data_IF_602834756031
#
_entry.id   IF_602834756031
#
_cell.length_a   1.000
_cell.length_b   1.000
_cell.length_c   1.000
_cell.angle_alpha   90.00
_cell.angle_beta   90.00
_cell.angle_gamma   90.00
#
_symmetry.space_group_name_H-M   'P 1'
#
loop_
_entity.id
_entity.type
_entity.pdbx_description
1 polymer ?
#
# COMPACT_ATOMS: atom_id res chain seq x y z
N UNK A 1 -26.16 2.97 32.98
CA UNK A 1 -25.30 4.30 31.50
C UNK A 1 -23.90 3.52 31.50
N UNK A 2 -23.82 2.54 30.19
CA UNK A 2 -22.62 1.87 29.51
C UNK A 2 -22.18 2.68 28.41
N UNK A 3 -21.00 3.73 28.61
CA UNK A 3 -20.77 4.39 26.99
C UNK A 3 -19.95 3.54 26.21
N UNK A 4 -20.28 3.02 24.99
CA UNK A 4 -19.55 2.52 24.14
C UNK A 4 -18.13 3.07 23.70
N UNK A 5 -16.75 3.22 24.05
CA UNK A 5 -15.97 3.50 23.52
C UNK A 5 -15.33 3.03 22.10
N UNK A 6 -15.40 4.14 21.17
CA UNK A 6 -15.46 4.45 19.93
C UNK A 6 -13.52 3.65 19.48
N UNK A 7 -13.11 3.03 18.46
CA UNK A 7 -12.12 2.56 17.81
C UNK A 7 -10.63 3.32 18.67
N UNK A 8 -10.65 4.45 18.35
CA UNK A 8 -9.87 5.27 18.64
C UNK A 8 -9.43 5.26 19.97
N UNK A 9 -10.38 4.99 20.88
CA UNK A 9 -9.99 4.53 22.74
C UNK A 9 -9.02 3.17 22.72
N UNK A 10 -9.22 2.42 21.96
CA UNK A 10 -8.64 0.75 21.83
C UNK A 10 -7.12 0.92 21.16
N UNK A 11 -7.12 1.64 20.02
CA UNK A 11 -5.92 2.24 19.85
C UNK A 11 -4.82 3.11 21.07
N UNK A 12 -5.38 3.95 21.66
CA UNK A 12 -5.15 4.63 22.80
C UNK A 12 -4.39 3.60 23.51
N UNK A 13 -5.02 2.64 24.24
CA UNK A 13 -4.63 1.74 25.65
C UNK A 13 -4.00 0.69 24.93
N UNK A 14 -4.41 0.17 23.56
CA UNK A 14 -2.79 -1.29 23.65
C UNK A 14 -1.41 0.21 23.25
N UNK A 15 -1.56 1.32 22.99
CA UNK A 15 -0.02 1.75 22.98
C UNK A 15 0.32 2.42 24.54
N UNK A 16 -0.48 2.35 25.71
CA UNK A 16 0.02 2.84 26.94
C UNK A 16 0.39 1.36 27.04
N UNK A 17 -0.06 0.16 27.02
CA UNK A 17 0.43 -1.33 27.32
C UNK A 17 1.80 -1.33 26.69
N UNK A 18 2.09 -0.91 25.67
CA UNK A 18 3.57 -1.54 25.04
C UNK A 18 4.42 -0.44 25.59
N UNK A 19 3.97 0.40 26.11
CA UNK A 19 4.76 1.75 26.51
C UNK A 19 5.04 1.33 27.89
N UNK A 20 4.43 0.65 28.34
CA UNK A 20 4.74 0.48 30.69
C UNK A 20 5.34 -1.04 30.17
N UNK A 21 5.08 -2.36 28.72
CA UNK A 21 6.23 -3.30 28.91
C UNK A 21 7.34 -2.85 28.44
N UNK A 22 7.81 -1.99 27.39
CA UNK A 22 9.06 -1.29 27.26
C UNK A 22 9.92 -0.65 28.49
N UNK A 23 9.19 0.19 29.50
CA UNK A 23 9.64 0.97 30.51
C UNK A 23 9.92 -0.02 32.21
N UNK A 24 9.27 -1.22 31.77
CA UNK A 24 9.73 -2.63 32.86
C UNK A 24 10.49 -3.07 32.70
N UNK A 25 11.35 -3.56 30.76
CA UNK A 25 12.52 -4.21 30.68
C UNK A 25 13.45 -3.37 30.60
N UNK A 26 13.73 -2.15 31.34
CA UNK A 26 15.08 -1.21 31.33
C UNK A 26 15.32 -1.34 32.87
N UNK A 27 14.68 -1.58 33.40
CA UNK A 27 15.27 -1.70 35.20
C UNK A 27 16.49 -2.57 35.44
N UNK A 28 17.63 -2.12 35.45
CA UNK A 28 18.80 -2.43 35.61
C UNK A 28 18.71 -2.66 37.31
N UNK A 29 19.70 -4.19 37.46
CA UNK A 29 20.45 -4.79 38.64
C UNK A 29 21.52 -4.93 37.92
N UNK A 30 22.82 -4.56 38.92
CA UNK A 30 23.85 -4.54 37.98
C UNK A 30 25.03 -5.40 38.27
N UNK A 31 25.95 -5.98 37.58
CA UNK A 31 27.03 -6.26 38.09
C UNK A 31 27.02 -7.53 37.10
N UNK A 32 28.68 -8.10 36.70
CA UNK A 32 29.40 -8.77 36.29
C UNK A 32 29.61 -9.38 34.91
N UNK A 33 30.82 -8.48 33.91
CA UNK A 33 31.34 -8.61 32.76
C UNK A 33 31.59 -9.99 32.14
N UNK A 34 31.23 -10.17 30.88
CA UNK A 34 31.61 -11.22 30.12
C UNK A 34 31.18 -11.13 28.81
N UNK A 35 32.09 -10.69 27.54
CA UNK A 35 32.07 -10.37 25.99
C UNK A 35 31.17 -11.52 25.69
N UNK A 36 30.22 -10.47 24.49
CA UNK A 36 29.34 -11.54 23.95
C UNK A 36 28.85 -9.92 23.09
N UNK A 37 29.47 -9.50 21.86
CA UNK A 37 28.82 -8.76 20.76
C UNK A 37 27.44 -9.66 20.28
N UNK A 38 26.35 -8.63 21.09
CA UNK A 38 25.22 -9.22 20.40
C UNK A 38 24.25 -7.98 19.95
N UNK A 39 24.19 -7.31 18.31
CA UNK A 39 24.00 -6.30 18.24
C UNK A 39 22.16 -5.80 18.04
N UNK A 40 21.68 -6.04 19.21
CA UNK A 40 20.77 -4.74 19.18
C UNK A 40 19.96 -3.94 18.52
N UNK A 41 19.35 -4.58 17.64
CA UNK A 41 18.95 -3.49 16.70
C UNK A 41 18.22 -2.43 17.44
N UNK A 42 18.32 -0.99 17.46
CA UNK A 42 17.17 -0.24 18.09
C UNK A 42 16.67 0.21 17.16
N UNK A 43 15.40 -0.49 17.96
CA UNK A 43 13.85 -0.50 17.30
C UNK A 43 13.29 1.01 17.58
N UNK A 44 13.14 2.04 16.48
CA UNK A 44 12.35 3.30 17.00
C UNK A 44 13.09 4.80 16.92
N UNK A 45 12.09 5.70 17.15
CA UNK A 45 12.79 7.05 16.63
C UNK A 45 14.53 7.54 17.25
N UNK A 46 15.27 6.36 18.04
CA UNK A 46 15.93 6.47 18.49
C UNK A 46 17.27 6.15 17.36
N UNK A 47 16.81 5.53 16.98
CA UNK A 47 17.60 5.42 15.37
C UNK A 47 18.43 6.08 14.80
N UNK A 48 19.66 6.15 14.73
CA UNK A 48 20.65 7.08 14.06
C UNK A 48 19.63 7.18 12.52
N UNK A 49 19.47 5.89 12.44
CA UNK A 49 18.66 6.00 10.51
C UNK A 49 17.33 7.06 10.78
N UNK A 50 16.60 7.05 11.24
CA UNK A 50 15.64 7.77 11.64
C UNK A 50 15.82 9.34 11.87
N UNK A 51 17.09 9.33 12.64
CA UNK A 51 17.84 10.66 13.23
C UNK A 51 18.34 12.11 11.78
N UNK A 52 18.81 10.77 10.97
CA UNK A 52 19.34 10.96 9.84
C UNK A 52 18.45 11.43 8.71
N UNK A 53 17.02 11.08 8.71
CA UNK A 53 15.98 11.23 7.75
C UNK A 53 15.64 12.63 8.33
N UNK A 54 15.23 12.84 9.82
CA UNK A 54 14.74 13.78 9.93
C UNK A 54 15.70 15.09 9.88
N UNK A 55 16.76 14.81 9.73
CA UNK A 55 17.82 15.70 9.66
C UNK A 55 17.85 16.58 8.40
N UNK A 56 17.43 16.00 7.12
CA UNK A 56 17.17 16.44 5.97
C UNK A 56 15.84 15.97 5.10
N UNK A 57 15.67 17.20 4.09
CA UNK A 57 14.65 16.65 3.08
C UNK A 57 14.19 15.63 2.51
N UNK A 58 12.83 15.06 2.88
CA UNK A 58 12.34 13.93 2.54
C UNK A 58 12.85 13.02 0.91
N UNK A 59 12.86 14.34 0.07
CA UNK A 59 13.40 13.64 -1.35
C UNK A 59 14.65 12.96 -1.14
N UNK A 60 15.42 13.48 -0.17
CA UNK A 60 16.79 12.88 -0.21
C UNK A 60 16.70 11.29 0.59
N UNK A 61 15.87 11.20 1.15
CA UNK A 61 15.84 10.14 1.47
C UNK A 61 16.86 8.73 1.02
N UNK A 62 17.79 8.00 1.56
CA UNK A 62 17.97 6.61 1.42
C UNK A 62 16.74 5.75 0.95
N UNK A 63 17.03 3.99 0.72
CA UNK A 63 16.25 3.40 0.78
C UNK A 63 16.24 2.57 2.32
N UNK A 64 17.45 2.88 2.49
CA UNK A 64 17.46 2.62 4.31
C UNK A 64 16.21 3.55 5.10
N UNK A 65 16.32 4.84 5.07
CA UNK A 65 15.32 5.46 5.16
C UNK A 65 14.19 5.40 5.22
N UNK A 66 13.68 5.10 3.91
CA UNK A 66 12.61 4.78 3.37
C UNK A 66 11.98 3.51 4.13
N UNK A 67 12.90 2.81 4.47
CA UNK A 67 12.38 1.31 5.71
C UNK A 67 11.91 2.06 6.88
N UNK A 68 13.02 2.50 7.56
CA UNK A 68 13.30 2.93 8.92
C UNK A 68 12.55 3.93 9.56
N UNK A 69 11.44 5.39 8.90
CA UNK A 69 10.84 5.88 8.32
C UNK A 69 9.60 5.44 9.01
N UNK A 70 8.87 4.26 8.15
CA UNK A 70 7.88 3.47 8.78
C UNK A 70 7.75 2.84 9.76
N UNK A 71 8.61 2.10 9.66
CA UNK A 71 9.00 1.41 11.10
C UNK A 71 8.38 2.15 12.15
N UNK A 72 9.26 3.66 12.28
CA UNK A 72 8.94 4.40 13.54
C UNK A 72 7.58 4.79 13.65
N UNK A 73 7.15 5.33 11.89
CA UNK A 73 5.47 5.50 12.37
C UNK A 73 4.56 4.80 12.32
N UNK A 74 4.76 3.28 12.30
CA UNK A 74 4.22 2.19 12.59
C UNK A 74 4.26 2.05 14.62
N UNK A 75 4.57 2.28 14.78
CA UNK A 75 5.62 2.02 16.46
C UNK A 75 4.90 3.29 17.16
N UNK A 76 4.47 4.40 16.37
CA UNK A 76 4.34 5.57 17.40
C UNK A 76 3.06 6.49 17.00
N UNK A 77 2.67 6.09 15.39
CA UNK A 77 1.62 7.38 14.89
C UNK A 77 2.18 8.84 14.59
N UNK A 78 1.22 9.75 14.94
CA UNK A 78 1.60 10.97 14.73
C UNK A 78 2.63 11.38 16.13
N UNK A 79 3.09 10.54 16.70
CA UNK A 79 4.29 10.71 17.80
C UNK A 79 5.48 10.71 17.41
N UNK A 80 5.78 9.52 15.90
CA UNK A 80 6.93 9.90 15.57
C UNK A 80 7.13 11.40 14.81
N UNK A 81 8.80 11.95 15.19
CA UNK A 81 9.12 13.09 14.90
C UNK A 81 9.58 12.86 13.12
N UNK A 82 9.28 11.63 12.42
CA UNK A 82 9.38 11.65 10.92
C UNK A 82 7.94 11.55 10.21
N UNK A 83 6.58 11.58 11.21
CA UNK A 83 5.49 11.62 10.82
C UNK A 83 5.05 12.83 10.10
N UNK A 84 5.67 13.84 10.39
CA UNK A 84 4.81 15.14 9.52
C UNK A 84 6.10 15.51 8.08
N UNK A 85 7.25 14.95 8.29
CA UNK A 85 7.65 15.27 7.42
C UNK A 85 7.86 13.94 6.47
N UNK A 86 7.19 12.90 6.35
CA UNK A 86 6.85 11.87 5.64
C UNK A 86 5.56 12.99 4.98
N UNK A 87 4.07 12.81 5.91
CA UNK A 87 2.73 13.95 5.71
C UNK A 87 3.05 14.77 4.71
N UNK A 88 4.01 15.88 4.61
CA UNK A 88 4.31 16.84 3.78
C UNK A 88 5.12 16.16 2.26
N UNK A 89 5.71 15.42 2.51
CA UNK A 89 6.58 14.83 1.37
C UNK A 89 5.41 13.94 0.28
N UNK A 90 4.44 13.11 1.01
CA UNK A 90 2.99 12.99 1.10
C UNK A 90 1.79 13.81 -0.19
N UNK A 91 1.66 14.94 0.65
CA UNK A 91 1.17 16.03 0.39
C UNK A 91 1.39 16.73 -0.85
N UNK A 92 2.99 17.04 -0.89
CA UNK A 92 3.95 17.46 -1.74
C UNK A 92 4.26 16.11 -3.28
N UNK A 93 3.74 15.55 -3.39
CA UNK A 93 3.81 14.29 -4.12
C UNK A 93 5.19 14.17 -4.42
N UNK A 94 6.00 14.57 -3.64
CA UNK A 94 7.62 14.04 -3.18
C UNK A 94 7.72 12.22 -4.02
N UNK A 95 8.67 12.05 -5.27
CA UNK A 95 8.81 10.82 -5.77
C UNK A 95 10.38 10.52 -4.98
N UNK A 96 10.67 9.33 -5.29
CA UNK A 96 12.22 8.69 -5.40
C UNK A 96 11.59 7.55 -6.24
N UNK A 97 12.93 7.01 -6.68
CA UNK A 97 13.35 6.11 -7.62
C UNK A 97 14.58 4.91 -7.01
N UNK A 98 13.71 3.58 -7.55
CA UNK A 98 15.16 2.48 -7.45
C UNK A 98 14.80 2.01 -9.34
N UNK A 99 16.11 1.71 -8.89
CA UNK A 99 16.78 1.30 -10.78
C UNK A 99 16.68 -0.32 -9.92
N UNK A 100 15.61 -1.42 -10.95
CA UNK A 100 15.60 -2.47 -11.32
C UNK A 100 16.86 -3.20 -12.40
N UNK A 101 16.40 -4.48 -11.96
CA UNK A 101 17.53 -5.46 -11.95
C UNK A 101 17.55 -5.36 -13.89
N UNK A 102 16.43 -5.23 -14.61
CA UNK A 102 16.62 -5.36 -15.85
C UNK A 102 17.28 -3.51 -16.46
N UNK A 103 17.90 -2.89 -15.83
CA UNK A 103 18.41 -1.69 -15.88
C UNK A 103 17.29 -0.10 -16.12
N UNK A 104 15.92 -0.73 -16.35
CA UNK A 104 14.75 0.27 -16.35
C UNK A 104 15.05 1.10 -14.98
N UNK A 105 14.04 2.22 -14.24
CA UNK A 105 13.88 3.40 -13.26
C UNK A 105 12.64 3.38 -13.28
N UNK A 106 12.02 2.75 -12.12
CA UNK A 106 10.55 3.02 -11.60
C UNK A 106 10.84 4.22 -10.46
N UNK A 107 9.67 4.99 -10.99
CA UNK A 107 9.66 6.23 -10.39
C UNK A 107 8.53 5.98 -8.98
N UNK A 108 8.57 5.93 -7.80
CA UNK A 108 7.39 5.83 -6.89
C UNK A 108 7.15 7.14 -5.88
N UNK A 109 6.00 7.57 -4.87
CA UNK A 109 5.86 8.45 -3.83
C UNK A 109 4.93 7.38 -2.97
N UNK A 110 4.67 8.40 -1.78
CA UNK A 110 3.93 7.68 -0.70
C UNK A 110 2.31 8.08 -1.40
N UNK A 111 1.71 7.36 -0.48
CA UNK A 111 0.54 7.57 -1.19
C UNK A 111 -0.66 7.05 0.62
N UNK A 112 -0.10 6.50 1.57
CA UNK A 112 -0.87 6.14 2.86
C UNK A 112 -0.02 5.96 3.81
N UNK A 113 -0.43 6.40 5.02
CA UNK A 113 0.66 6.53 6.60
C UNK A 113 -0.53 6.17 7.18
N UNK A 114 0.29 4.83 7.99
CA UNK A 114 -0.39 3.62 8.71
C UNK A 114 -1.88 3.42 8.08
N UNK A 115 -1.73 2.98 6.96
CA UNK A 115 -3.16 2.56 5.91
C UNK A 115 -3.42 1.02 6.11
N UNK A 116 -2.43 0.24 5.53
CA UNK A 116 -2.51 -0.61 5.26
C UNK A 116 -2.48 -1.75 6.18
N UNK A 117 -3.29 -2.75 6.26
CA UNK A 117 -2.39 -3.74 7.48
C UNK A 117 -1.94 -4.21 7.14
N UNK A 118 -0.86 -5.18 7.84
CA UNK A 118 0.26 -5.91 7.98
C UNK A 118 -0.92 -7.63 7.99
N UNK A 119 0.32 -8.27 7.11
CA UNK A 119 -0.25 -9.67 7.13
C UNK A 119 -0.42 -10.50 8.24
N UNK A 120 0.85 -10.51 8.93
CA UNK A 120 0.70 -11.06 10.05
C UNK A 120 0.17 -10.69 11.41
N UNK A 121 -0.87 -9.58 11.06
CA UNK A 121 -1.72 -9.03 12.11
C UNK A 121 -0.60 -8.26 13.25
N UNK A 122 0.15 -7.93 12.72
CA UNK A 122 0.75 -6.91 14.18
C UNK A 122 0.77 -5.76 14.12
N UNK A 123 -0.31 -5.36 13.28
CA UNK A 123 -0.73 -3.70 13.06
C UNK A 123 -0.74 -3.32 11.62
N UNK A 124 -0.18 -2.10 11.39
CA UNK A 124 -0.44 -1.48 10.04
C UNK A 124 1.19 -0.96 9.56
N UNK A 125 0.88 -0.89 8.35
CA UNK A 125 2.42 -0.40 7.75
C UNK A 125 2.64 1.18 7.69
N UNK A 126 3.31 1.20 8.25
CA UNK A 126 3.83 3.01 8.26
C UNK A 126 4.02 3.54 7.32
N UNK A 127 4.36 3.62 6.28
CA UNK A 127 4.11 3.77 4.97
C UNK A 127 3.77 3.20 3.86
N UNK A 128 2.71 3.43 2.90
CA UNK A 128 2.67 2.71 1.43
C UNK A 128 2.95 4.06 0.48
N UNK A 129 3.83 3.19 -0.48
CA UNK A 129 4.08 3.76 -1.94
C UNK A 129 3.66 3.17 -3.03
N UNK A 130 3.20 3.81 -3.93
CA UNK A 130 2.86 3.69 -5.05
C UNK A 130 3.85 3.71 -6.59
N UNK A 131 3.79 3.25 -7.44
CA UNK A 131 4.75 3.35 -8.58
C UNK A 131 3.73 4.89 -10.11
N UNK A 132 4.88 5.70 -9.99
CA UNK A 132 3.86 6.72 -10.96
C UNK A 132 4.72 6.85 -12.36
N UNK A 133 5.19 5.79 -12.51
CA UNK A 133 6.43 5.65 -13.85
C UNK A 133 5.52 4.06 -14.71
N UNK A 134 5.93 4.23 -16.01
CA UNK A 134 4.97 3.46 -17.14
C UNK A 134 5.92 2.68 -17.60
N UNK A 135 6.85 1.99 -17.19
CA UNK A 135 8.17 1.36 -17.54
C UNK A 135 7.44 -0.19 -17.27
N UNK A 136 6.62 -0.71 -16.26
CA UNK A 136 6.13 -1.94 -16.33
C UNK A 136 4.73 -2.26 -17.02
N UNK A 137 4.59 -2.88 -17.38
CA UNK A 137 3.41 -3.66 -18.28
C UNK A 137 2.71 -5.18 -18.37
N UNK A 138 2.10 -5.40 -18.17
CA UNK A 138 1.84 -6.82 -18.31
C UNK A 138 -0.24 -7.00 -18.72
N UNK A 139 -0.58 -8.23 -18.93
CA UNK A 139 -1.99 -8.62 -19.11
C UNK A 139 -2.43 -8.95 -17.44
N UNK A 140 -3.47 -8.78 -17.23
CA UNK A 140 -3.99 -9.52 -15.99
C UNK A 140 -4.34 -11.21 -16.04
N UNK A 141 -4.50 -11.80 -17.62
CA UNK A 141 -4.37 -12.91 -17.70
C UNK A 141 -3.71 -13.37 -18.92
N UNK A 142 -3.97 -14.39 -19.19
CA UNK A 142 -3.88 -14.82 -20.37
C UNK A 142 -4.42 -14.83 -21.31
N UNK A 143 -5.91 -15.05 -20.69
CA UNK A 143 -7.12 -14.94 -21.50
C UNK A 143 -8.11 -14.18 -21.01
N UNK A 144 -9.49 -13.96 -21.45
CA UNK A 144 -10.12 -13.04 -21.32
C UNK A 144 -11.42 -13.09 -20.42
N UNK A 145 -10.54 -13.18 -19.07
CA UNK A 145 -11.65 -13.65 -17.80
C UNK A 145 -10.97 -13.00 -16.78
N UNK A 146 -12.02 -12.05 -16.04
CA UNK A 146 -11.70 -12.33 -14.32
C UNK A 146 -12.19 -12.94 -13.22
N UNK A 147 -12.31 -14.20 -13.62
CA UNK A 147 -12.62 -15.36 -12.72
C UNK A 147 -12.13 -15.63 -11.76
N UNK A 148 -12.22 -15.59 -10.40
CA UNK A 148 -11.12 -15.63 -9.44
C UNK A 148 -10.54 -14.20 -8.86
N UNK A 149 -10.62 -13.46 -9.68
CA UNK A 149 -10.30 -11.76 -9.29
C UNK A 149 -8.63 -11.93 -8.84
N UNK A 150 -8.73 -10.35 -8.27
CA UNK A 150 -7.11 -10.42 -8.08
C UNK A 150 -6.39 -11.41 -7.63
N UNK A 151 -7.15 -12.38 -6.57
CA UNK A 151 -6.23 -13.47 -6.34
C UNK A 151 -5.81 -14.35 -6.77
N UNK A 152 -6.43 -15.06 -8.37
CA UNK A 152 -6.23 -15.90 -8.98
C UNK A 152 -5.53 -15.22 -10.59
N UNK A 153 -5.68 -13.74 -10.15
CA UNK A 153 -4.92 -13.50 -11.61
C UNK A 153 -3.64 -13.97 -11.63
N UNK A 154 -3.40 -13.79 -13.23
CA UNK A 154 -1.45 -14.39 -13.82
C UNK A 154 -1.17 -13.11 -13.37
N UNK A 155 -1.33 -11.80 -13.30
CA UNK A 155 -0.41 -10.54 -12.85
C UNK A 155 -0.16 -10.63 -11.40
N UNK A 156 -1.03 -11.40 -10.63
CA UNK A 156 -0.92 -10.66 -9.17
C UNK A 156 0.40 -12.25 -9.04
N UNK A 157 0.51 -13.10 -9.03
CA UNK A 157 1.40 -14.19 -9.54
C UNK A 157 3.12 -13.17 -10.22
N UNK A 158 3.24 -12.83 -11.17
CA UNK A 158 4.45 -11.84 -11.55
C UNK A 158 4.72 -11.05 -10.77
N UNK A 159 3.74 -10.53 -9.60
CA UNK A 159 3.92 -9.21 -8.83
C UNK A 159 4.73 -9.79 -7.66
N UNK A 160 4.18 -11.11 -7.16
CA UNK A 160 4.45 -11.34 -5.93
C UNK A 160 5.49 -12.60 -5.83
N UNK A 161 5.53 -13.13 -6.97
CA UNK A 161 6.53 -14.15 -6.74
C UNK A 161 7.22 -14.87 -8.15
N UNK A 162 7.10 -14.07 -9.12
CA UNK A 162 7.23 -14.26 -10.80
C UNK A 162 8.06 -12.72 -10.93
N UNK A 163 8.09 -12.57 -12.76
CA UNK A 163 8.76 -12.00 -13.38
C UNK A 163 8.89 -10.41 -12.72
N UNK A 164 7.77 -9.92 -12.28
CA UNK A 164 7.95 -8.56 -12.10
C UNK A 164 8.22 -8.33 -10.15
N UNK A 165 8.05 -9.27 -9.77
CA UNK A 165 8.91 -9.33 -8.37
C UNK A 165 10.20 -9.68 -8.58
N UNK A 166 10.96 -10.57 -9.43
CA UNK A 166 12.32 -10.75 -10.03
C UNK A 166 13.30 -9.24 -10.14
N UNK A 167 12.24 -8.26 -11.01
CA UNK A 167 13.12 -7.12 -11.04
C UNK A 167 13.29 -5.99 -10.33
N UNK A 168 12.64 -6.21 -8.84
CA UNK A 168 13.28 -5.59 -7.73
C UNK A 168 14.25 -5.78 -7.24
N UNK A 169 15.19 -5.19 -7.05
CA UNK A 169 16.55 -5.15 -6.67
C UNK A 169 16.55 -6.24 -5.42
N UNK A 170 17.76 -6.86 -4.61
CA UNK A 170 17.33 -7.81 -3.86
C UNK A 170 17.31 -6.87 -1.84
N UNK A 171 17.76 -5.60 -1.92
CA UNK A 171 17.81 -4.92 -1.12
C UNK A 171 16.30 -4.39 -1.03
N UNK A 172 15.86 -3.78 -2.06
CA UNK A 172 14.34 -3.76 -1.75
C UNK A 172 13.48 -4.59 -1.47
N UNK A 173 13.80 -5.92 -1.98
CA UNK A 173 13.08 -7.10 -1.80
C UNK A 173 13.00 -7.44 0.03
N UNK A 174 14.30 -7.41 0.30
CA UNK A 174 14.13 -7.38 1.82
C UNK A 174 13.28 -6.37 2.95
N UNK A 175 12.95 -5.33 2.31
CA UNK A 175 12.39 -4.02 3.04
C UNK A 175 11.19 -4.29 2.90
N UNK A 176 10.34 -5.12 1.59
CA UNK A 176 8.99 -4.96 1.22
C UNK A 176 8.27 -5.69 2.70
N UNK A 177 7.11 -5.21 3.30
CA UNK A 177 6.31 -5.84 3.47
C UNK A 177 4.96 -6.97 3.40
N UNK A 178 4.87 -7.52 3.57
CA UNK A 178 3.22 -8.53 3.23
C UNK A 178 2.17 -7.62 4.13
N UNK A 179 1.36 -7.01 3.08
CA UNK A 179 0.17 -6.61 3.57
C UNK A 179 -1.43 -7.36 2.96
N UNK A 180 -2.59 -7.49 3.81
CA UNK A 180 -3.31 -7.88 3.57
C UNK A 180 -4.54 -7.27 2.73
N UNK A 181 -4.68 -7.39 1.38
CA UNK A 181 -5.50 -6.44 0.80
C UNK A 181 -7.24 -7.41 0.53
N UNK A 182 -8.20 -6.63 0.50
CA UNK A 182 -9.38 -6.86 0.18
C UNK A 182 -9.84 -6.90 -1.54
N UNK A 183 -10.40 -7.82 -1.90
CA UNK A 183 -11.37 -7.70 -3.48
C UNK A 183 -12.32 -8.96 -3.42
N UNK A 184 -12.83 -8.20 -4.36
CA UNK A 184 -14.09 -9.72 -5.03
C UNK A 184 -13.21 -10.71 -5.49
N UNK A 185 -12.71 -11.36 -5.27
CA UNK A 185 -12.14 -12.92 -6.11
C UNK A 185 -13.46 -13.58 -6.11
N UNK A 186 -14.67 -13.59 -6.40
CA UNK A 186 -15.41 -14.36 -7.80
C UNK A 186 -15.56 -13.93 -8.67
N UNK A 187 -15.78 -12.90 -9.19
CA UNK A 187 -15.84 -12.24 -10.92
C UNK A 187 -16.67 -11.37 -10.98
N UNK A 188 -16.57 -10.64 -12.16
CA UNK A 188 -17.78 -9.50 -12.40
C UNK A 188 -18.64 -9.60 -12.91
N UNK A 189 -19.30 -10.52 -12.89
CA UNK A 189 -20.82 -10.98 -13.19
C UNK A 189 -21.87 -10.48 -13.29
N UNK A 190 -22.93 -9.97 -13.95
CA UNK A 190 -24.39 -9.46 -12.96
C UNK A 190 -24.87 -10.60 -12.26
N UNK A 191 -24.89 -11.64 -11.91
CA UNK A 191 -25.51 -12.77 -11.11
C UNK A 191 -24.48 -12.02 -9.79
N UNK A 192 -23.65 -11.73 -10.00
CA UNK A 192 -21.84 -11.47 -8.51
C UNK A 192 -22.68 -10.20 -7.92
N UNK A 193 -23.63 -9.83 -8.26
CA UNK A 193 -24.21 -8.27 -6.80
C UNK A 193 -23.57 -8.35 -5.65
N UNK A 194 -23.50 -9.44 -4.76
CA UNK A 194 -23.52 -9.09 -3.52
C UNK A 194 -22.04 -10.51 -3.53
N UNK A 195 -21.13 -10.33 -4.53
CA UNK A 195 -20.18 -11.43 -4.45
C UNK A 195 -18.86 -11.28 -3.15
N UNK A 196 -18.99 -12.46 -2.25
CA UNK A 196 -17.70 -11.81 -1.58
C UNK A 196 -16.44 -11.63 -1.50
N UNK A 197 -16.19 -10.05 -0.54
CA UNK A 197 -15.19 -9.50 -0.74
C UNK A 197 -13.91 -10.17 0.51
N UNK A 198 -12.90 -10.60 -0.18
CA UNK A 198 -11.86 -11.85 0.62
C UNK A 198 -10.43 -11.17 0.50
N UNK A 199 -9.60 -11.72 1.53
CA UNK A 199 -8.48 -11.14 1.59
C UNK A 199 -7.12 -12.05 1.05
N UNK A 200 -6.36 -11.54 0.41
CA UNK A 200 -4.75 -11.65 -0.14
C UNK A 200 -3.72 -11.12 0.62
N UNK A 201 -3.24 -12.16 0.79
CA UNK A 201 -1.52 -11.48 1.44
C UNK A 201 -0.43 -11.46 0.45
N UNK A 202 -0.26 -9.98 0.00
CA UNK A 202 0.36 -9.19 -1.11
C UNK A 202 1.37 -8.25 -0.61
N UNK A 203 2.99 -8.79 -1.14
CA UNK A 203 4.10 -7.92 -0.85
C UNK A 203 4.08 -6.71 -2.34
N UNK A 204 3.57 -6.75 -3.50
CA UNK A 204 3.33 -5.84 -4.56
C UNK A 204 2.09 -6.33 -4.98
N UNK A 205 1.34 -4.84 -4.91
CA UNK A 205 -0.20 -5.42 -5.03
C UNK A 205 -0.78 -3.91 -5.96
N UNK A 206 -1.77 -4.70 -6.75
CA UNK A 206 -2.40 -3.05 -7.24
C UNK A 206 -3.33 -2.40 -6.64
N UNK A 207 -3.94 -1.22 -6.67
CA UNK A 207 -4.89 -0.31 -6.18
C UNK A 207 -6.32 -1.07 -6.50
N UNK A 208 -7.56 -0.91 -5.41
CA UNK A 208 -8.54 -0.98 -5.92
C UNK A 208 -9.30 0.16 -6.56
N UNK A 209 -10.20 0.18 -6.86
CA UNK A 209 -11.17 1.40 -7.19
C UNK A 209 -11.52 1.99 -5.88
N UNK A 210 -12.08 1.33 -5.01
CA UNK A 210 -12.43 2.34 -3.90
C UNK A 210 -11.37 3.01 -2.77
N UNK A 211 -9.81 2.47 -3.15
CA UNK A 211 -8.95 2.91 -2.71
C UNK A 211 -8.13 3.99 -3.63
N UNK A 212 -9.02 4.49 -4.42
CA UNK A 212 -8.51 5.60 -5.03
C UNK A 212 -9.67 6.63 -5.48
N UNK A 213 -11.08 6.13 -5.64
CA UNK A 213 -11.94 7.16 -5.28
C UNK A 213 -12.81 7.62 -3.87
N UNK A 214 -12.82 8.46 -3.53
CA UNK A 214 -13.73 8.40 -2.18
C UNK A 214 -15.35 7.99 -2.41
N UNK A 215 -16.31 8.20 -3.60
CA UNK A 215 -17.31 7.36 -3.74
C UNK A 215 -17.10 6.60 -4.52
N UNK A 216 -18.15 5.29 -4.95
CA UNK A 216 -17.83 4.54 -6.05
C UNK A 216 -19.14 5.11 -6.84
N UNK A 217 -19.17 4.75 -7.97
CA UNK A 217 -19.87 5.40 -9.12
C UNK A 217 -21.27 4.62 -8.75
N UNK A 218 -22.32 5.97 -9.17
CA UNK A 218 -23.24 5.56 -8.62
C UNK A 218 -24.49 4.48 -9.79
N UNK A 219 -24.18 4.12 -10.88
CA UNK A 219 -23.94 3.05 -11.47
C UNK A 219 -23.98 1.76 -11.48
N UNK A 220 -23.19 1.42 -10.29
CA UNK A 220 -22.87 0.32 -9.87
C UNK A 220 -23.04 0.22 -8.80
N UNK A 221 -24.44 0.76 -8.10
CA UNK A 221 -24.35 0.67 -6.24
C UNK A 221 -25.06 -0.60 -6.77
N UNK A 222 -25.76 -1.22 -7.10
CA UNK A 222 -26.19 -2.39 -7.17
C UNK A 222 -25.11 -4.16 -6.57
N UNK A 223 -24.07 -3.66 -7.05
CA UNK A 223 -22.86 -4.49 -6.51
C UNK A 223 -22.01 -3.48 -5.06
N UNK A 224 -22.85 -4.44 -4.44
CA UNK A 224 -22.41 -4.23 -2.71
C UNK A 224 -21.00 -4.70 -2.38
N UNK A 225 -19.83 -4.89 -3.30
CA UNK A 225 -18.46 -5.53 -3.37
C UNK A 225 -17.70 -3.98 -3.49
N UNK A 226 -17.97 -3.13 -4.85
CA UNK A 226 -16.86 -2.17 -5.34
C UNK A 226 -16.75 -1.12 -4.05
N UNK A 227 -16.98 -0.91 -3.31
CA UNK A 227 -16.69 0.45 -2.26
C UNK A 227 -16.39 -0.56 -0.98
N UNK A 228 -16.17 -2.02 -1.17
CA UNK A 228 -15.57 -2.97 0.19
C UNK A 228 -14.22 -3.36 0.21
N UNK A 229 -13.58 -3.24 -1.07
CA UNK A 229 -12.18 -3.21 -1.49
C UNK A 229 -10.94 -2.63 -0.82
N UNK A 230 -11.28 -1.82 0.21
CA UNK A 230 -10.57 -1.17 0.86
C UNK A 230 -11.17 0.79 0.84
N UNK A 231 -10.21 1.26 1.77
CA UNK A 231 -10.51 2.61 2.05
C UNK A 231 -10.06 3.25 1.48
N UNK A 232 -10.27 5.02 0.51
CA UNK A 232 -9.44 5.80 -0.16
C UNK A 232 -7.89 6.08 0.47
N UNK A 233 -6.78 6.23 -0.43
CA UNK A 233 -5.90 6.25 0.38
C UNK A 233 -5.36 7.92 0.52
N UNK A 234 -5.13 8.82 1.62
CA UNK A 234 -5.01 9.98 1.94
C UNK A 234 -4.11 10.53 0.92
N UNK A 235 -3.60 10.10 0.32
CA UNK A 235 -3.07 10.96 -1.18
C UNK A 235 -3.98 12.00 -2.08
N UNK A 236 -4.95 10.61 -1.89
CA UNK A 236 -6.23 11.03 -3.24
C UNK A 236 -7.71 11.42 -2.33
N UNK A 237 -7.44 11.78 -0.93
CA UNK A 237 -8.72 12.15 -0.81
C UNK A 237 -8.67 13.82 -0.83
N UNK A 238 -10.20 14.18 -0.99
CA UNK A 238 -10.51 15.26 -1.45
C UNK A 238 -10.19 15.76 -2.83
N UNK A 239 -9.29 15.24 -3.31
CA UNK A 239 -8.74 15.41 -4.80
C UNK A 239 -9.27 14.23 -6.05
N UNK A 240 -9.54 12.55 -5.38
CA UNK A 240 -9.95 12.12 -6.77
C UNK A 240 -11.77 11.64 -5.74
N UNK A 241 -12.90 12.39 -6.16
CA UNK A 241 -14.26 12.47 -5.49
C UNK A 241 -15.20 11.83 -6.27
N UNK A 242 -14.61 11.81 -7.57
CA UNK A 242 -15.68 10.95 -8.54
C UNK A 242 -15.08 10.56 -9.82
N UNK A 243 -16.30 9.67 -10.56
CA UNK A 243 -15.32 8.50 -11.17
C UNK A 243 -14.72 9.19 -12.62
N UNK A 244 -15.65 10.83 -12.99
CA UNK A 244 -15.44 11.37 -14.39
C UNK A 244 -13.98 12.57 -14.63
N UNK A 245 -13.68 12.75 -13.83
CA UNK A 245 -12.82 14.00 -13.47
C UNK A 245 -11.64 13.29 -14.37
N UNK A 246 -11.05 14.15 -14.77
CA UNK A 246 -9.43 14.34 -15.22
C UNK A 246 -8.70 14.72 -14.15
N UNK A 247 -8.23 13.91 -13.31
CA UNK A 247 -7.48 13.85 -12.37
C UNK A 247 -6.54 13.71 -12.32
N UNK A 248 -5.30 14.47 -12.58
CA UNK A 248 -3.87 14.66 -12.29
C UNK A 248 -3.26 14.32 -10.74
N UNK A 249 -4.05 13.70 -9.88
CA UNK A 249 -3.58 12.99 -9.02
C UNK A 249 -3.33 11.66 -9.26
N UNK A 250 -3.82 10.95 -10.15
CA UNK A 250 -3.79 9.68 -10.49
C UNK A 250 -3.44 9.65 -11.54
N UNK A 251 -2.94 10.31 -12.51
CA UNK A 251 -2.74 10.08 -14.27
C UNK A 251 -1.26 10.13 -14.36
N UNK A 252 -0.73 8.97 -14.89
CA UNK A 252 0.28 8.79 -15.63
C UNK A 252 0.96 9.13 -17.06
N UNK A 253 -0.45 9.33 -18.04
CA UNK A 253 -0.33 9.59 -18.75
C UNK A 253 -0.42 7.80 -20.13
N UNK A 254 -0.38 6.98 -18.85
CA UNK A 254 -1.15 5.69 -19.98
C UNK A 254 -1.99 5.58 -19.02
N UNK A 255 -2.76 4.03 -19.22
CA UNK A 255 -3.81 3.44 -18.72
C UNK A 255 -2.75 2.67 -17.90
N UNK A 256 -3.52 2.19 -16.45
CA UNK A 256 -2.72 1.02 -15.32
C UNK A 256 -3.76 0.60 -15.29
N UNK A 257 -3.20 -0.78 -14.38
CA UNK A 257 -4.15 -1.66 -13.85
C UNK A 257 -4.50 -1.50 -12.77
N UNK A 258 -6.30 -1.51 -12.25
CA UNK A 258 -6.63 -1.63 -11.04
C UNK A 258 -7.08 -3.42 -10.72
N UNK A 259 -6.92 -3.32 -8.83
CA UNK A 259 -7.03 -4.72 -9.02
C UNK A 259 -8.81 -5.33 -8.85
N UNK A 260 -8.99 -4.21 -8.67
CA UNK A 260 -11.11 -4.13 -8.91
C UNK A 260 -11.14 -4.72 -10.59
N UNK A 261 -12.48 -5.42 -10.83
CA UNK A 261 -12.84 -5.91 -11.67
C UNK A 261 -14.26 -5.06 -11.88
N UNK A 262 -14.47 -4.63 -13.68
CA UNK A 262 -15.29 -4.66 -14.02
C UNK A 262 -16.71 -4.52 -13.52
N UNK A 263 -17.74 -4.37 -13.09
CA UNK A 263 -19.03 -4.58 -12.24
C UNK A 263 -19.74 -5.40 -13.66
N UNK A 264 -20.43 -6.27 -13.52
CA UNK A 264 -21.32 -6.65 -14.62
C UNK A 264 -20.84 -7.13 -15.64
N UNK A 265 -19.36 -7.54 -15.89
CA UNK A 265 -18.49 -8.00 -16.79
C UNK A 265 -17.51 -8.86 -15.87
N UNK A 266 -17.43 -10.51 -17.27
CA UNK A 266 -16.70 -11.63 -16.20
C UNK A 266 -15.06 -11.57 -17.37
N UNK A 267 -15.02 -10.31 -18.12
CA UNK A 267 -13.37 -10.48 -19.05
C UNK A 267 -13.05 -9.26 -18.57
N UNK A 268 -12.95 -8.30 -17.70
CA UNK A 268 -12.36 -6.84 -17.55
C UNK A 268 -11.98 -6.00 -16.25
N UNK A 269 -10.86 -6.58 -15.99
CA UNK A 269 -11.09 -5.36 -14.81
C UNK A 269 -10.73 -3.85 -14.56
N UNK A 270 -10.55 -3.15 -13.81
CA UNK A 270 -10.80 -1.33 -14.00
C UNK A 270 -9.20 -0.97 -14.33
N UNK A 271 -9.46 -0.17 -14.61
CA UNK A 271 -7.92 0.83 -14.99
C UNK A 271 -8.10 2.41 -14.75
N UNK A 272 -6.91 3.19 -14.60
CA UNK A 272 -7.14 4.49 -14.35
C UNK A 272 -6.77 4.66 -15.87
N UNK A 273 -7.48 5.63 -16.46
CA UNK A 273 -6.80 6.22 -17.89
C UNK A 273 -6.24 7.05 -17.82
N UNK A 274 -4.88 7.22 -18.89
CA UNK A 274 -4.34 8.49 -19.41
C UNK A 274 -4.53 9.58 -18.92
N UNK A 275 -5.60 10.01 -18.71
CA UNK A 275 -6.07 11.32 -18.26
C UNK A 275 -6.56 11.59 -16.63
N UNK A 276 -6.49 10.10 -16.02
CA UNK A 276 -6.97 9.89 -14.79
C UNK A 276 -8.28 9.71 -14.14
N UNK A 277 -8.80 8.87 -15.19
CA UNK A 277 -10.61 8.68 -14.84
C UNK A 277 -10.39 6.97 -14.43
N UNK A 278 -11.34 6.79 -12.79
CA UNK A 278 -10.63 5.44 -12.58
C UNK A 278 -11.42 4.56 -12.90
N UNK A 279 -12.59 5.00 -13.31
CA UNK A 279 -13.72 3.81 -13.77
C UNK A 279 -13.76 3.09 -15.29
N UNK A 280 -12.26 3.69 -16.06
CA UNK A 280 -12.10 2.98 -17.40
C UNK A 280 -11.87 1.61 -17.22
N UNK A 281 -11.76 0.81 -17.99
CA UNK A 281 -11.66 -0.91 -18.05
C UNK A 281 -10.86 -1.42 -19.44
N UNK A 282 -10.63 -2.09 -19.55
CA UNK A 282 -10.01 -3.41 -20.51
C UNK A 282 -10.03 -4.81 -20.44
N UNK A 283 -10.06 -5.67 -21.16
CA UNK A 283 -10.04 -6.73 -21.33
C UNK A 283 -8.51 -7.45 -20.66
N UNK A 284 -9.02 -8.38 -19.45
CA UNK A 284 -8.00 -9.23 -18.87
C UNK A 284 -6.88 -9.53 -19.74
N UNK A 285 -7.08 -9.75 -20.75
CA UNK A 285 -5.77 -10.11 -21.84
C UNK A 285 -5.23 -9.23 -22.32
N UNK A 286 -5.47 -7.82 -22.44
CA UNK A 286 -4.58 -7.33 -22.94
C UNK A 286 -3.25 -6.28 -21.95
N UNK A 287 -2.91 -5.95 -22.77
CA UNK A 287 -0.94 -5.60 -22.03
C UNK A 287 -1.10 -3.98 -21.77
N UNK A 288 -1.59 -3.65 -20.25
CA UNK A 288 -1.41 -2.05 -19.61
C UNK A 288 -0.57 -1.73 -18.94
N UNK A 289 -0.20 -0.59 -18.20
CA UNK A 289 0.53 -0.23 -17.53
C UNK A 289 0.60 -1.31 -15.96
N UNK A 290 1.10 -1.52 -15.51
CA UNK A 290 1.40 -1.92 -13.89
C UNK A 290 2.02 -0.76 -12.95
N UNK A 291 1.21 -0.37 -11.81
CA UNK A 291 1.74 0.50 -10.79
C UNK A 291 1.63 -0.17 -9.97
N UNK A 292 2.91 -0.84 -9.52
CA UNK A 292 2.95 -1.64 -8.00
C UNK A 292 2.51 -0.94 -6.49
N UNK A 293 2.03 -1.10 -6.09
CA UNK A 293 2.01 -0.41 -4.90
C UNK A 293 2.79 -1.50 -3.93
N UNK A 294 3.40 -0.66 -2.57
CA UNK A 294 4.21 -1.71 -1.16
C UNK A 294 4.18 -0.77 -0.49
N UNK A 295 4.80 -1.42 0.90
CA UNK A 295 5.01 -1.16 2.43
C UNK A 295 6.53 -1.52 2.72
N UNK A 296 6.98 -1.02 3.37
CA UNK A 296 8.14 -1.00 4.24
C UNK A 296 7.74 -0.97 5.48
#
# INVERSE_FOLDING_TARGET
>A
MIVFAGPGVAGAIRNQFNLVGNTMNSGTCGGVEGGGASGGGSTGADSATVQAAIAKDAKDWTLEEQKAVPEDIAAKGEASPAYSKAKSAMDAGTTWSVKLTNGETMTYRIIGINHDDLADGSGKAGLTFLTTSTELSSNMNAGHTNAGGWEKSELRQKMNSGEIWNLMPSDFQTKVKSVRKLTNNVGGERANKDAAVTATTDKLFLLSYSEIVEAPYSGWSEYSWIGKEGAQYEAFEGKVTENYSYNSAIAIGRLWWERSMLPDNSAYFLLVDHRGCPSAADGAAYSECVCPAWCF
#
